data_IF_736398502474
#
_entry.id   IF_736398502474
#
_cell.length_a   1.000
_cell.length_b   1.000
_cell.length_c   1.000
_cell.angle_alpha   90.00
_cell.angle_beta   90.00
_cell.angle_gamma   90.00
#
_symmetry.space_group_name_H-M   'P 1'
#
loop_
_entity.id
_entity.type
_entity.pdbx_description
1 polymer ?
#
# COMPACT_ATOMS: atom_id res chain seq x y z
N UNK A 1 11.10 0.18 4.49
CA UNK A 1 10.60 -0.87 5.13
C UNK A 1 9.18 -0.57 5.18
N UNK A 2 8.37 -1.94 4.51
CA UNK A 2 6.51 -1.88 4.76
C UNK A 2 6.34 -2.99 4.45
N UNK A 3 5.59 -3.45 5.01
CA UNK A 3 4.88 -5.03 4.58
C UNK A 3 3.58 -4.82 4.57
N UNK A 4 3.39 -5.95 3.43
CA UNK A 4 2.11 -5.81 2.23
C UNK A 4 1.25 -6.14 3.24
N UNK A 5 1.27 -7.46 4.41
CA UNK A 5 0.31 -8.36 5.36
C UNK A 5 -0.59 -6.96 6.26
N UNK A 6 0.44 -6.00 6.39
CA UNK A 6 -0.46 -4.94 7.45
C UNK A 6 -1.09 -3.99 6.51
N UNK A 7 -0.63 -4.00 5.36
CA UNK A 7 -1.85 -2.51 4.42
C UNK A 7 -2.76 -3.09 4.68
N UNK A 8 -3.62 -2.28 5.00
CA UNK A 8 -5.31 -2.46 5.21
C UNK A 8 -6.15 -2.23 3.69
N UNK A 9 -6.39 -3.52 2.98
CA UNK A 9 -7.18 -3.17 1.65
C UNK A 9 -8.52 -3.99 2.00
N UNK A 10 -9.88 -3.00 1.53
CA UNK A 10 -11.08 -3.86 1.77
C UNK A 10 -11.24 -5.12 1.13
N UNK A 11 -11.79 -6.00 2.08
CA UNK A 11 -11.99 -7.07 1.30
C UNK A 11 -12.29 -7.28 0.33
N UNK A 12 -13.41 -6.59 -0.40
CA UNK A 12 -14.33 -6.74 -1.24
C UNK A 12 -13.03 -6.29 -2.60
N UNK A 13 -11.94 -4.96 -2.06
CA UNK A 13 -11.51 -4.84 -3.27
C UNK A 13 -10.30 -6.02 -3.40
N UNK A 14 -9.83 -6.94 -2.31
CA UNK A 14 -8.95 -8.03 -2.41
C UNK A 14 -9.60 -9.11 -3.24
N UNK A 15 -10.72 -9.05 -3.05
CA UNK A 15 -11.59 -10.31 -3.84
C UNK A 15 -11.69 -9.39 -5.56
N UNK A 16 -11.70 -8.85 -5.63
CA UNK A 16 -11.39 -8.42 -7.61
C UNK A 16 -10.13 -8.13 -7.59
N UNK A 17 -9.16 -7.87 -6.92
CA UNK A 17 -7.90 -7.92 -7.53
C UNK A 17 -7.30 -9.37 -7.80
N UNK A 18 -7.98 -10.14 -6.66
CA UNK A 18 -7.56 -11.71 -7.13
C UNK A 18 -8.20 -12.03 -8.09
N UNK A 19 -9.55 -11.89 -8.61
CA UNK A 19 -10.52 -12.05 -9.41
C UNK A 19 -9.97 -11.71 -11.06
N UNK A 20 -8.95 -10.63 -11.21
CA UNK A 20 -8.56 -9.61 -12.34
C UNK A 20 -7.24 -9.86 -12.49
N UNK A 21 -6.30 -10.51 -11.23
CA UNK A 21 -5.17 -10.82 -11.28
C UNK A 21 -4.55 -9.36 -11.28
N UNK A 22 -4.57 -8.45 -10.16
CA UNK A 22 -4.01 -7.13 -10.11
C UNK A 22 -3.42 -7.10 -9.15
N UNK A 23 -2.24 -6.29 -8.96
CA UNK A 23 -1.78 -6.15 -7.46
C UNK A 23 -2.60 -5.18 -6.68
N UNK A 24 -2.69 -5.42 -5.89
CA UNK A 24 -3.85 -4.22 -4.22
C UNK A 24 -3.27 -2.69 -4.15
N UNK A 25 -1.43 -2.85 -4.14
CA UNK A 25 -0.56 -1.86 -3.93
C UNK A 25 -0.77 -1.22 -4.72
N UNK A 26 -1.10 -1.41 -6.06
CA UNK A 26 -0.64 -0.70 -6.92
C UNK A 26 -1.66 0.08 -7.49
N UNK A 27 -2.78 -0.10 -7.14
CA UNK A 27 -4.07 0.78 -7.90
C UNK A 27 -3.94 2.22 -6.66
N UNK A 28 -4.55 3.30 -7.53
CA UNK A 28 -4.76 4.72 -7.20
C UNK A 28 -6.12 4.36 -5.97
N UNK A 29 -5.63 5.10 -4.43
CA UNK A 29 -6.55 5.27 -3.82
C UNK A 29 -7.14 6.60 -3.13
N UNK A 30 -8.30 7.22 -4.11
CA UNK A 30 -8.45 8.67 -3.35
C UNK A 30 -9.10 9.02 -2.31
N UNK A 31 -8.90 7.92 -1.16
CA UNK A 31 -9.20 8.11 0.27
C UNK A 31 -8.81 7.93 1.23
N UNK A 32 -7.33 7.63 1.13
CA UNK A 32 -6.40 6.92 2.06
C UNK A 32 -5.19 7.78 2.37
N UNK A 33 -4.88 8.38 3.43
CA UNK A 33 -3.79 8.87 4.26
C UNK A 33 -2.53 8.11 4.30
N UNK A 34 -1.56 8.26 4.00
CA UNK A 34 -0.59 7.53 3.91
C UNK A 34 0.77 8.79 5.18
N UNK A 35 1.20 8.46 6.10
CA UNK A 35 1.83 9.50 6.98
C UNK A 35 2.91 8.80 8.22
N UNK A 36 3.83 9.75 7.86
CA UNK A 36 4.91 9.32 8.94
C UNK A 36 5.28 9.89 9.65
N UNK A 37 5.10 9.02 11.06
CA UNK A 37 5.08 10.20 12.47
C UNK A 37 6.65 9.49 13.24
N UNK A 38 7.26 10.36 14.13
CA UNK A 38 8.29 10.12 15.30
C UNK A 38 7.56 8.36 16.03
N UNK A 39 8.54 7.42 16.66
CA UNK A 39 8.41 6.66 17.32
C UNK A 39 7.55 6.78 18.72
N UNK A 40 7.67 7.88 18.84
CA UNK A 40 7.17 7.86 20.60
C UNK A 40 5.59 9.04 20.47
N UNK A 41 5.09 9.40 18.70
CA UNK A 41 4.17 9.52 18.59
C UNK A 41 2.92 8.53 17.90
N UNK A 42 3.60 7.34 17.73
CA UNK A 42 2.58 6.40 17.36
C UNK A 42 1.10 6.36 18.00
N UNK A 43 1.33 6.01 19.28
CA UNK A 43 0.15 5.52 20.38
C UNK A 43 -1.21 6.87 20.19
N UNK A 44 -0.31 8.29 20.01
CA UNK A 44 -1.07 9.08 20.43
C UNK A 44 -1.84 9.88 18.59
N UNK A 45 -1.11 9.01 17.72
CA UNK A 45 -1.75 9.53 16.44
C UNK A 45 -3.08 8.29 15.95
N UNK A 46 -2.47 6.92 16.21
CA UNK A 46 -3.15 5.65 16.50
C UNK A 46 -5.03 6.27 17.47
N UNK A 47 -4.92 6.38 18.75
CA UNK A 47 -6.25 7.14 19.44
C UNK A 47 -6.81 8.83 18.60
N UNK A 48 -5.79 9.51 18.09
CA UNK A 48 -6.70 10.31 17.47
C UNK A 48 -7.41 9.82 16.32
N UNK A 49 -6.73 9.10 15.42
CA UNK A 49 -7.77 8.65 14.05
C UNK A 49 -8.82 7.86 14.24
N UNK A 50 -8.44 6.97 15.29
CA UNK A 50 -9.68 5.59 16.06
C UNK A 50 -10.70 6.56 16.42
N UNK A 51 -10.25 7.77 17.37
CA UNK A 51 -11.57 8.21 18.24
C UNK A 51 -12.25 9.36 16.83
N UNK A 52 -12.00 9.09 16.04
CA UNK A 52 -12.87 10.05 14.36
C UNK A 52 -13.19 8.81 13.52
N UNK A 53 -13.17 7.75 13.90
CA UNK A 53 -13.67 6.71 13.44
C UNK A 53 -12.97 6.02 12.31
N UNK A 54 -11.49 6.42 11.98
CA UNK A 54 -10.50 5.77 10.83
C UNK A 54 -9.57 5.05 11.09
N UNK A 55 -9.99 3.91 10.58
CA UNK A 55 -8.69 2.94 10.83
C UNK A 55 -7.51 2.91 10.34
N UNK A 56 -6.58 2.28 11.49
CA UNK A 56 -5.14 2.77 10.77
C UNK A 56 -4.35 1.69 11.02
N UNK A 57 -3.32 1.35 10.80
CA UNK A 57 -2.37 0.52 10.95
C UNK A 57 -1.28 0.90 10.79
N UNK A 58 0.25 0.55 10.97
CA UNK A 58 1.87 0.86 11.05
C UNK A 58 2.11 -0.20 10.32
N UNK A 59 2.32 -0.18 8.57
CA UNK A 59 2.57 -0.87 7.80
C UNK A 59 4.13 -1.10 7.79
N UNK A 60 5.08 0.15 8.29
CA UNK A 60 6.07 -0.23 8.29
C UNK A 60 7.16 1.07 8.91
N UNK A 61 8.23 0.67 8.41
CA UNK A 61 9.37 2.36 9.02
C UNK A 61 10.12 3.01 8.17
N UNK A 62 9.97 4.36 8.26
CA UNK A 62 11.41 4.94 7.80
C UNK A 62 13.00 4.68 8.14
N UNK A 63 13.31 4.10 6.98
CA UNK A 63 14.78 3.87 7.09
C UNK A 63 15.94 4.98 6.32
N UNK A 64 16.97 4.36 6.95
CA UNK A 64 18.15 5.57 6.25
C UNK A 64 18.42 5.04 4.63
N UNK A 65 18.52 5.95 3.85
CA UNK A 65 18.71 5.39 2.66
C UNK A 65 19.55 4.46 1.73
N UNK A 66 19.17 3.17 1.12
CA UNK A 66 20.03 2.11 0.70
C UNK A 66 20.52 1.69 -0.33
N UNK A 67 20.31 2.96 -0.91
CA UNK A 67 19.72 2.93 -2.75
C UNK A 67 18.49 2.24 -3.58
N UNK A 68 17.67 2.22 -2.57
CA UNK A 68 16.09 2.34 -2.90
C UNK A 68 15.20 3.12 -1.83
N UNK A 69 13.95 3.69 -2.58
CA UNK A 69 12.85 4.01 -1.59
C UNK A 69 11.78 3.31 -1.26
N UNK A 70 11.56 2.64 -1.57
CA UNK A 70 10.84 1.45 -1.07
C UNK A 70 11.38 0.13 -0.89
N UNK A 71 11.59 -0.51 0.00
CA UNK A 71 11.75 -1.82 0.59
C UNK A 71 10.24 -2.70 1.13
N UNK A 72 9.32 -3.44 0.47
CA UNK A 72 8.38 -4.07 0.38
C UNK A 72 8.58 -5.44 0.55
N UNK A 73 7.86 -5.69 1.91
CA UNK A 73 8.20 -7.24 1.98
C UNK A 73 6.91 -7.71 1.30
N UNK A 74 7.00 -8.73 0.71
CA UNK A 74 5.69 -8.94 0.39
C UNK A 74 4.78 -10.34 1.14
N UNK A 75 3.93 -10.98 0.78
CA UNK A 75 2.96 -12.02 1.74
C UNK A 75 3.45 -13.20 1.62
N UNK A 76 3.98 -13.67 0.03
CA UNK A 76 4.69 -14.70 -0.45
C UNK A 76 6.38 -15.03 0.43
N UNK A 77 6.84 -13.89 1.06
CA UNK A 77 8.04 -14.02 1.72
C UNK A 77 8.96 -13.07 0.33
N UNK A 78 8.67 -12.90 -0.86
CA UNK A 78 9.37 -12.09 -1.01
C UNK A 78 9.69 -10.60 -1.46
N UNK A 79 11.05 -10.01 -1.34
CA UNK A 79 11.02 -8.76 -0.87
C UNK A 79 11.75 -7.43 -2.67
N UNK A 80 10.78 -6.96 -2.42
CA UNK A 80 10.68 -6.36 -3.83
C UNK A 80 11.00 -4.70 -3.69
N UNK A 81 11.99 -4.25 -4.34
CA UNK A 81 12.86 -3.24 -4.11
C UNK A 81 12.60 -2.02 -5.07
N UNK A 82 11.88 -0.72 -4.86
CA UNK A 82 11.46 0.24 -6.00
C UNK A 82 12.06 1.42 -5.39
N UNK A 83 13.21 1.81 -6.57
CA UNK A 83 13.84 3.11 -6.60
C UNK A 83 13.54 3.40 -7.64
N UNK A 84 12.06 3.52 -8.43
CA UNK A 84 11.34 4.57 -9.28
C UNK A 84 10.16 5.39 -8.58
N UNK A 85 10.25 6.41 -9.39
CA UNK A 85 9.34 6.83 -8.67
C UNK A 85 7.20 7.02 -9.09
N UNK A 86 7.91 6.53 -10.26
CA UNK A 86 6.95 6.10 -11.24
C UNK A 86 5.83 4.51 -10.87
N UNK A 87 4.92 4.74 -10.71
CA UNK A 87 4.49 3.09 -10.88
C UNK A 87 3.29 3.01 -11.94
N UNK A 88 3.34 1.96 -12.36
CA UNK A 88 1.97 2.32 -13.57
C UNK A 88 0.39 1.51 -12.69
N UNK A 89 -0.34 2.42 -12.61
CA UNK A 89 -1.36 1.84 -11.93
C UNK A 89 -1.95 0.30 -12.70
N UNK A 90 -2.27 -0.56 -11.99
CA UNK A 90 -2.51 -1.84 -12.50
C UNK A 90 -3.76 -2.12 -13.43
N UNK A 91 -4.96 -0.73 -13.29
CA UNK A 91 -6.12 -0.71 -14.02
C UNK A 91 -5.70 -0.22 -15.39
N UNK A 92 -4.38 0.02 -15.75
CA UNK A 92 -3.81 0.15 -17.32
C UNK A 92 -3.96 -0.94 -17.87
N UNK A 93 -3.43 -2.33 -17.17
CA UNK A 93 -3.31 -3.25 -18.27
C UNK A 93 -4.68 -4.01 -18.13
N UNK A 94 -5.80 -3.51 -17.62
CA UNK A 94 -6.73 -3.92 -17.91
C UNK A 94 -7.65 -3.25 -19.21
N UNK A 95 -7.43 -2.31 -18.93
CA UNK A 95 -7.58 -0.84 -19.93
C UNK A 95 -6.63 -1.58 -21.55
N UNK A 96 -6.12 -1.67 -21.77
CA UNK A 96 -5.17 -1.89 -22.83
C UNK A 96 -5.43 -3.86 -23.20
N UNK A 97 -5.66 -4.82 -22.27
CA UNK A 97 -6.65 -5.80 -22.44
C UNK A 97 -7.78 -6.06 -22.93
N UNK A 98 -9.00 -4.84 -23.12
CA UNK A 98 -10.12 -4.11 -23.09
C UNK A 98 -10.27 -4.54 -24.32
N UNK A 99 -10.88 -5.40 -25.34
CA UNK A 99 -11.48 -5.23 -26.72
C UNK A 99 -11.52 -3.35 -26.86
N UNK A 100 -11.50 -3.44 -28.21
CA UNK A 100 -11.79 -1.47 -28.42
C UNK A 100 -13.14 -1.41 -28.43
N UNK A 101 -13.74 -0.81 -27.92
CA UNK A 101 -15.77 -0.66 -28.16
C UNK A 101 -15.60 0.24 -29.38
#
# INVERSE_FOLDING_TARGET
MIYEDRVRVAPETLELCRAMNLDPLRLISSGTLIATVPRSGIERAINALRGVGVEVSVIGEVQEYRGYLVELHRRDGAVERISDVYVEDELMKLWEASPAV
#
